data_IF_916843675030
#
_entry.id   IF_916843675030
#
_cell.length_a   1.000
_cell.length_b   1.000
_cell.length_c   1.000
_cell.angle_alpha   90.00
_cell.angle_beta   90.00
_cell.angle_gamma   90.00
#
_symmetry.space_group_name_H-M   'P 1'
#
loop_
_entity.id
_entity.type
_entity.pdbx_description
1 polymer ?
#
# COMPACT_ATOMS: atom_id res chain seq x y z
N UNK A 1 -4.80 -4.15 67.86
CA UNK A 1 -5.89 -2.74 67.76
C UNK A 1 -5.47 -2.76 66.50
N UNK A 2 -4.75 -2.22 66.02
CA UNK A 2 -4.58 -1.59 64.26
C UNK A 2 -4.94 -2.30 63.30
N UNK A 3 -4.77 -3.75 63.51
CA UNK A 3 -5.05 -4.66 62.20
C UNK A 3 -6.62 -5.10 62.09
N UNK A 4 -7.11 -4.97 63.37
CA UNK A 4 -8.77 -5.26 63.19
C UNK A 4 -9.35 -3.71 62.80
N UNK A 5 -8.94 -2.88 63.06
CA UNK A 5 -9.14 -1.24 62.25
C UNK A 5 -9.28 -1.45 61.03
N UNK A 6 -8.05 -1.53 60.14
CA UNK A 6 -7.55 -1.92 58.82
C UNK A 6 -8.49 -3.10 58.41
N UNK A 7 -8.92 -4.44 58.45
CA UNK A 7 -9.69 -5.23 58.40
C UNK A 7 -11.30 -4.72 58.49
N UNK A 8 -11.45 -3.72 59.47
CA UNK A 8 -12.99 -3.76 59.27
C UNK A 8 -12.81 -2.73 58.25
N UNK A 9 -12.02 -1.81 57.55
CA UNK A 9 -12.36 -0.45 57.21
C UNK A 9 -12.21 -1.53 55.27
N UNK A 10 -11.09 -2.36 55.17
CA UNK A 10 -11.34 -3.19 54.12
C UNK A 10 -12.66 -3.95 53.73
N UNK A 11 -13.10 -4.42 54.47
CA UNK A 11 -14.35 -5.43 54.91
C UNK A 11 -15.67 -4.08 54.49
N UNK A 12 -15.64 -3.19 54.98
CA UNK A 12 -16.76 -1.81 54.75
C UNK A 12 -16.22 -1.61 53.10
N UNK A 13 -15.59 -1.41 52.67
CA UNK A 13 -14.83 -0.60 51.39
C UNK A 13 -15.24 -2.03 50.31
N UNK A 14 -15.20 -2.59 50.48
CA UNK A 14 -15.53 -4.26 50.00
C UNK A 14 -17.19 -4.28 49.94
N UNK A 15 -18.12 -4.14 50.66
CA UNK A 15 -19.27 -3.70 50.81
C UNK A 15 -20.17 -2.95 50.36
N UNK A 16 -19.34 -1.81 49.99
CA UNK A 16 -20.12 -0.56 48.94
C UNK A 16 -19.56 -0.63 47.78
N UNK A 17 -18.13 -1.51 47.54
CA UNK A 17 -18.25 -1.76 46.27
C UNK A 17 -19.26 -3.08 45.87
N UNK A 18 -19.65 -4.07 46.52
CA UNK A 18 -20.29 -5.26 45.93
C UNK A 18 -21.88 -4.56 46.10
N UNK A 19 -22.09 -3.70 46.75
CA UNK A 19 -23.49 -2.94 46.53
C UNK A 19 -23.33 -1.96 45.17
N UNK A 20 -22.79 -1.12 44.97
CA UNK A 20 -22.47 -0.47 43.48
C UNK A 20 -23.26 -1.75 42.24
N UNK A 21 -21.66 -2.64 42.50
CA UNK A 21 -21.81 -3.70 41.51
C UNK A 21 -23.47 -4.42 41.26
N UNK A 22 -23.96 -4.44 42.45
CA UNK A 22 -24.89 -5.25 42.74
C UNK A 22 -26.52 -3.89 42.13
N UNK A 23 -26.73 -2.96 42.35
CA UNK A 23 -27.13 -2.10 41.87
C UNK A 23 -26.94 -1.79 40.09
N UNK A 24 -25.70 -1.19 40.02
CA UNK A 24 -25.60 -1.78 38.38
C UNK A 24 -26.20 -2.56 37.74
N UNK A 25 -26.34 -4.21 38.35
CA UNK A 25 -26.79 -5.31 37.51
C UNK A 25 -28.25 -5.16 37.93
N UNK A 26 -29.33 -4.05 38.41
CA UNK A 26 -30.20 -3.99 38.85
C UNK A 26 -30.79 -3.33 37.68
N UNK A 27 -30.44 -2.40 37.40
CA UNK A 27 -30.61 -1.25 36.10
C UNK A 27 -30.16 -2.07 34.56
N UNK A 28 -29.29 -2.83 34.50
CA UNK A 28 -29.31 -3.65 33.85
C UNK A 28 -30.24 -4.80 33.29
N UNK A 29 -30.71 -5.58 34.50
CA UNK A 29 -31.58 -6.32 33.90
C UNK A 29 -33.30 -5.97 33.74
N UNK A 30 -33.46 -4.59 34.44
CA UNK A 30 -34.86 -3.49 33.78
C UNK A 30 -34.48 -3.38 32.06
N UNK A 31 -33.20 -2.87 31.72
CA UNK A 31 -32.77 -2.68 30.56
C UNK A 31 -32.68 -3.96 29.58
N UNK A 32 -32.40 -5.21 30.10
CA UNK A 32 -32.54 -6.33 29.38
C UNK A 32 -33.80 -6.71 29.40
N UNK A 33 -35.03 -6.37 29.98
CA UNK A 33 -36.16 -6.94 30.03
C UNK A 33 -36.94 -5.83 28.64
N UNK A 34 -36.38 -4.44 28.05
CA UNK A 34 -37.23 -3.31 27.57
C UNK A 34 -36.22 -3.96 25.98
N UNK A 35 -35.50 -4.61 26.16
CA UNK A 35 -34.68 -4.72 24.81
C UNK A 35 -35.39 -6.03 24.04
N UNK A 36 -36.28 -6.22 23.39
CA UNK A 36 -36.63 -7.35 22.94
C UNK A 36 -35.07 -7.90 22.02
N UNK A 37 -35.14 -9.20 22.19
CA UNK A 37 -33.71 -9.75 21.55
C UNK A 37 -33.54 -9.90 20.01
N UNK A 38 -35.06 -9.51 19.50
CA UNK A 38 -35.12 -9.58 18.13
C UNK A 38 -34.33 -8.38 17.81
N UNK A 39 -34.54 -7.07 18.56
CA UNK A 39 -34.07 -5.83 18.00
C UNK A 39 -32.32 -5.95 17.95
N UNK A 40 -31.93 -6.43 19.28
CA UNK A 40 -30.40 -6.25 19.29
C UNK A 40 -29.91 -7.45 17.87
N UNK A 41 -30.44 -8.48 17.48
CA UNK A 41 -30.25 -9.28 16.36
C UNK A 41 -30.35 -8.76 14.97
N UNK A 42 -31.31 -7.78 14.64
CA UNK A 42 -31.54 -6.94 13.73
C UNK A 42 -30.26 -5.40 13.44
N UNK A 43 -29.95 -5.26 14.63
CA UNK A 43 -28.50 -4.26 14.73
C UNK A 43 -27.07 -4.48 14.24
N UNK A 44 -27.33 -5.63 15.12
CA UNK A 44 -25.72 -6.61 14.29
C UNK A 44 -25.88 -7.03 13.49
N UNK A 45 -26.81 -7.68 12.46
CA UNK A 45 -27.09 -7.87 10.93
C UNK A 45 -26.84 -6.59 10.07
N UNK A 46 -27.36 -6.09 10.64
CA UNK A 46 -27.42 -4.57 9.93
C UNK A 46 -25.72 -4.03 10.19
N UNK A 47 -25.15 -4.16 11.06
CA UNK A 47 -23.54 -3.85 10.86
C UNK A 47 -22.52 -5.12 10.39
N UNK A 48 -23.29 -6.17 10.59
CA UNK A 48 -22.07 -7.20 9.79
C UNK A 48 -22.39 -6.81 8.05
N UNK A 49 -23.90 -6.65 7.77
CA UNK A 49 -23.99 -6.13 6.22
C UNK A 49 -23.17 -5.18 6.06
N UNK A 50 -23.08 -4.05 6.48
CA UNK A 50 -22.88 -2.72 6.50
C UNK A 50 -21.20 -3.09 6.16
N UNK A 51 -20.50 -3.43 7.27
CA UNK A 51 -19.46 -4.13 7.03
C UNK A 51 -18.48 -5.00 5.90
N UNK A 52 -19.52 -5.77 5.70
CA UNK A 52 -19.35 -6.74 4.21
C UNK A 52 -19.21 -5.91 3.00
N UNK A 53 -20.43 -4.89 2.67
CA UNK A 53 -20.46 -3.67 1.74
C UNK A 53 -19.05 -2.86 1.99
N UNK A 54 -19.38 -2.33 3.03
CA UNK A 54 -17.38 -2.07 2.61
C UNK A 54 -16.50 -2.69 2.57
N UNK A 55 -16.05 -3.92 2.30
CA UNK A 55 -15.13 -5.06 2.19
C UNK A 55 -15.05 -5.07 0.62
N UNK A 56 -16.52 -5.36 0.06
CA UNK A 56 -16.78 -5.44 -1.27
C UNK A 56 -16.65 -4.32 -2.53
N UNK A 57 -16.84 -3.13 -1.70
CA UNK A 57 -16.07 -1.69 -2.28
C UNK A 57 -14.92 -1.64 -2.26
N UNK A 58 -14.02 -2.34 -3.15
CA UNK A 58 -12.86 -2.67 -3.14
C UNK A 58 -11.75 -1.29 -2.83
N UNK A 59 -11.28 -1.07 -1.83
CA UNK A 59 -10.76 0.16 -1.59
C UNK A 59 -9.34 0.27 -2.19
N UNK A 60 -9.02 1.32 -2.95
CA UNK A 60 -7.74 1.16 -3.46
C UNK A 60 -6.13 1.25 -2.21
N UNK A 61 -6.62 1.46 -0.97
CA UNK A 61 -6.00 1.67 -0.13
C UNK A 61 -5.89 0.42 0.61
N UNK A 62 -4.85 -0.11 1.25
CA UNK A 62 -4.51 -1.29 1.92
C UNK A 62 -5.10 -1.31 2.71
N UNK A 63 -4.58 -0.16 3.75
CA UNK A 63 -5.43 -0.02 5.26
C UNK A 63 -6.68 0.24 5.32
N UNK A 64 -7.37 0.80 4.94
CA UNK A 64 -8.69 0.71 4.75
C UNK A 64 -9.38 -0.63 4.47
N UNK A 65 -8.71 -1.87 3.69
CA UNK A 65 -8.99 -2.88 3.75
C UNK A 65 -8.97 -3.68 5.22
N UNK A 66 -7.73 -3.51 5.55
CA UNK A 66 -7.54 -4.56 6.85
C UNK A 66 -8.52 -3.52 7.85
N UNK A 67 -8.58 -2.30 7.93
CA UNK A 67 -9.51 -2.02 9.48
C UNK A 67 -10.67 -2.40 9.34
N UNK A 68 -11.55 -2.29 8.16
CA UNK A 68 -12.35 -3.11 7.87
C UNK A 68 -12.96 -4.69 8.15
N UNK A 69 -11.60 -5.33 8.11
CA UNK A 69 -11.65 -6.45 8.03
C UNK A 69 -11.76 -7.04 9.71
N UNK A 70 -10.94 -6.09 10.29
CA UNK A 70 -10.77 -6.21 11.83
C UNK A 70 -11.91 -5.71 13.09
N UNK A 71 -12.81 -4.61 11.81
CA UNK A 71 -14.07 -4.13 12.36
C UNK A 71 -15.13 -4.83 12.39
N UNK A 72 -15.08 -5.72 11.42
CA UNK A 72 -15.78 -7.09 10.84
C UNK A 72 -15.48 -8.29 11.90
N UNK A 73 -14.33 -8.65 12.40
CA UNK A 73 -13.82 -9.44 13.16
C UNK A 73 -14.51 -9.28 14.55
N UNK A 74 -14.54 -8.30 14.95
CA UNK A 74 -14.61 -7.66 16.48
C UNK A 74 -16.28 -7.86 16.63
N UNK A 75 -17.03 -7.25 15.31
CA UNK A 75 -18.15 -7.22 15.96
C UNK A 75 -18.87 -8.42 15.68
N UNK A 76 -18.16 -9.59 14.94
CA UNK A 76 -18.62 -10.52 14.90
C UNK A 76 -18.69 -11.66 16.55
N UNK A 77 -17.53 -11.66 16.95
CA UNK A 77 -17.03 -11.82 18.37
C UNK A 77 -17.91 -11.20 19.18
N UNK A 78 -17.98 -10.12 19.54
CA UNK A 78 -18.94 -9.19 20.04
C UNK A 78 -20.88 -9.87 20.01
N UNK A 79 -21.03 -10.10 18.81
CA UNK A 79 -22.60 -10.41 18.59
C UNK A 79 -22.38 -11.75 19.23
N UNK A 80 -21.28 -12.77 19.19
CA UNK A 80 -21.13 -14.01 19.45
C UNK A 80 -21.70 -14.06 21.12
N UNK A 81 -20.60 -13.59 21.53
CA UNK A 81 -20.53 -12.85 23.21
C UNK A 81 -21.87 -12.55 23.62
N UNK A 82 -22.67 -11.56 22.88
CA UNK A 82 -24.11 -11.24 23.64
C UNK A 82 -24.67 -12.19 23.13
N UNK A 83 -25.02 -13.06 22.48
CA UNK A 83 -25.87 -13.97 22.22
C UNK A 83 -25.48 -15.18 23.15
N UNK A 84 -24.54 -15.75 23.44
CA UNK A 84 -24.46 -16.69 24.66
C UNK A 84 -24.64 -16.16 26.09
N UNK A 85 -24.41 -14.95 26.48
CA UNK A 85 -24.85 -14.34 27.42
C UNK A 85 -26.47 -14.28 27.67
N UNK A 86 -26.89 -13.84 26.34
CA UNK A 86 -28.41 -13.88 26.26
C UNK A 86 -29.33 -15.32 26.45
N UNK A 87 -29.09 -16.66 27.06
CA UNK A 87 -29.04 -17.68 26.58
C UNK A 87 -29.89 -18.15 25.49
N UNK A 88 -29.37 -17.59 24.29
CA UNK A 88 -29.83 -17.88 22.91
C UNK A 88 -30.05 -19.30 23.10
N UNK A 89 -30.76 -20.11 22.21
CA UNK A 89 -31.57 -21.16 21.87
C UNK A 89 -29.88 -21.92 21.04
N UNK A 90 -29.43 -22.81 21.65
CA UNK A 90 -28.42 -23.97 21.11
C UNK A 90 -28.32 -23.97 19.72
N UNK A 91 -29.21 -23.65 18.78
CA UNK A 91 -28.96 -23.89 17.54
C UNK A 91 -28.22 -22.79 16.93
N UNK A 92 -28.43 -21.26 17.56
CA UNK A 92 -28.04 -19.89 17.29
C UNK A 92 -26.64 -19.49 17.61
N UNK A 93 -25.71 -20.73 18.72
CA UNK A 93 -25.03 -20.84 19.25
C UNK A 93 -24.32 -21.66 18.40
N UNK A 94 -24.36 -22.60 17.95
CA UNK A 94 -24.32 -23.38 16.66
C UNK A 94 -23.99 -23.11 15.35
N UNK A 95 -24.85 -22.37 15.02
CA UNK A 95 -24.42 -21.75 13.56
C UNK A 95 -23.48 -20.41 14.25
N UNK A 96 -23.72 -19.59 14.90
CA UNK A 96 -22.59 -18.60 14.79
C UNK A 96 -21.08 -19.11 15.41
N UNK A 97 -21.24 -20.30 16.03
CA UNK A 97 -19.63 -20.93 15.76
C UNK A 97 -19.18 -21.42 14.75
N UNK A 98 -19.85 -21.96 13.43
CA UNK A 98 -19.42 -22.50 12.31
C UNK A 98 -19.19 -21.06 11.21
N UNK A 99 -20.08 -20.25 11.58
CA UNK A 99 -19.27 -19.12 10.71
C UNK A 99 -18.35 -18.30 11.42
N UNK A 100 -17.94 -18.29 12.99
CA UNK A 100 -16.72 -17.76 13.30
C UNK A 100 -15.15 -19.27 12.88
N UNK A 101 -15.65 -20.08 12.88
CA UNK A 101 -14.79 -21.69 12.27
C UNK A 101 -14.34 -21.11 10.91
N UNK A 102 -15.76 -20.61 9.68
CA UNK A 102 -14.88 -20.46 7.60
C UNK A 102 -14.54 -19.31 8.05
N UNK A 103 -14.78 -17.96 9.22
CA UNK A 103 -13.60 -16.96 9.15
C UNK A 103 -12.27 -17.38 9.35
N UNK A 104 -11.74 -17.78 10.48
CA UNK A 104 -11.22 -18.26 11.04
C UNK A 104 -10.49 -19.29 10.18
N UNK A 105 -10.87 -20.14 9.29
CA UNK A 105 -10.27 -21.31 8.39
C UNK A 105 -9.54 -20.94 7.24
N UNK A 106 -10.91 -19.91 6.44
CA UNK A 106 -10.80 -19.85 5.09
C UNK A 106 -10.18 -18.51 4.65
N UNK A 107 -10.45 -17.58 5.86
CA UNK A 107 -10.25 -16.09 5.40
C UNK A 107 -8.85 -15.59 5.63
N UNK A 108 -8.73 -15.94 7.05
CA UNK A 108 -7.48 -15.49 8.42
C UNK A 108 -6.32 -16.10 7.01
N UNK A 109 -6.04 -17.63 6.50
CA UNK A 109 -4.62 -18.06 5.28
C UNK A 109 -4.86 -16.57 4.48
N UNK A 110 -5.70 -16.62 3.81
CA UNK A 110 -5.89 -15.51 2.90
C UNK A 110 -5.02 -14.12 2.85
N UNK A 111 -5.57 -13.69 4.07
CA UNK A 111 -4.78 -12.50 4.13
C UNK A 111 -2.99 -12.68 4.88
N UNK A 112 -2.55 -13.54 5.23
CA UNK A 112 -1.44 -14.13 5.42
C UNK A 112 -0.66 -14.02 4.34
N UNK A 113 -1.14 -14.77 3.19
CA UNK A 113 -0.21 -14.96 1.89
C UNK A 113 -0.34 -13.41 0.91
N UNK A 114 -0.91 -12.86 1.06
CA UNK A 114 -1.05 -11.31 0.79
C UNK A 114 0.05 -10.61 1.32
N UNK A 115 0.73 -10.87 2.47
CA UNK A 115 1.66 -10.28 3.74
C UNK A 115 3.54 -10.54 2.99
N UNK A 116 3.11 -11.01 1.57
CA UNK A 116 4.95 -11.15 1.49
C UNK A 116 5.55 -9.65 1.55
N UNK A 117 5.92 -9.61 2.43
CA UNK A 117 6.92 -8.24 2.56
C UNK A 117 8.19 -8.11 1.09
N UNK A 118 7.98 -7.36 0.23
CA UNK A 118 8.77 -7.12 -1.22
C UNK A 118 10.25 -7.56 -0.45
N UNK A 119 10.55 -9.27 -1.25
CA UNK A 119 12.24 -9.08 -0.36
C UNK A 119 12.77 -8.22 -1.09
N UNK A 120 13.70 -7.60 -0.24
CA UNK A 120 14.47 -6.85 -1.12
C UNK A 120 15.63 -7.45 -1.82
N UNK A 121 15.74 -7.22 -3.03
CA UNK A 121 17.24 -8.18 -4.38
C UNK A 121 18.08 -7.75 -3.85
N UNK A 122 19.14 -9.03 -3.48
CA UNK A 122 20.44 -9.15 -3.00
C UNK A 122 21.22 -7.98 -3.39
N UNK A 123 22.45 -7.21 -2.92
CA UNK A 123 23.12 -6.78 -3.26
C UNK A 123 23.76 -7.18 -4.91
N UNK A 124 24.02 -8.40 -5.04
CA UNK A 124 24.43 -9.01 -6.20
C UNK A 124 23.95 -8.91 -7.26
N UNK A 125 22.01 -8.92 -6.83
CA UNK A 125 21.12 -8.86 -8.18
C UNK A 125 20.98 -7.35 -8.25
N UNK A 126 21.11 -6.35 -7.76
CA UNK A 126 20.99 -4.65 -7.66
C UNK A 126 21.91 -4.68 -8.90
N UNK A 127 23.18 -5.25 -9.06
CA UNK A 127 24.60 -4.52 -9.86
C UNK A 127 24.14 -5.40 -11.40
N UNK A 128 23.84 -6.50 -10.94
CA UNK A 128 23.32 -7.55 -12.32
C UNK A 128 22.40 -7.30 -13.13
N UNK A 129 21.03 -6.97 -12.76
CA UNK A 129 19.71 -6.74 -13.09
C UNK A 129 20.27 -5.09 -13.89
N UNK A 130 20.61 -4.27 -13.19
CA UNK A 130 21.56 -2.95 -13.72
C UNK A 130 22.15 -3.17 -14.68
N UNK A 131 23.02 -3.89 -14.38
CA UNK A 131 24.52 -3.95 -15.85
C UNK A 131 23.84 -5.25 -17.40
N UNK A 132 22.79 -5.42 -16.96
CA UNK A 132 21.85 -6.13 -18.08
C UNK A 132 21.04 -5.27 -18.54
N UNK A 133 20.88 -3.78 -18.27
CA UNK A 133 20.14 -2.98 -18.65
C UNK A 133 18.31 -3.27 -18.71
N UNK A 134 18.42 -4.57 -17.75
CA UNK A 134 17.44 -4.77 -17.78
C UNK A 134 16.18 -4.91 -16.13
N UNK A 135 15.70 -3.73 -16.16
CA UNK A 135 14.67 -3.92 -14.54
C UNK A 135 13.63 -4.70 -14.76
N UNK A 136 12.91 -5.70 -14.06
CA UNK A 136 11.95 -6.57 -14.41
C UNK A 136 10.65 -5.56 -14.65
N UNK A 137 9.95 -5.46 -15.78
CA UNK A 137 8.50 -5.00 -15.84
C UNK A 137 8.88 -3.68 -16.26
N UNK A 138 10.11 -2.87 -16.43
CA UNK A 138 10.39 -1.57 -16.58
C UNK A 138 9.81 -1.24 -18.07
N UNK A 139 9.68 -2.22 -18.87
CA UNK A 139 8.85 -1.92 -20.24
C UNK A 139 7.11 -2.73 -19.93
N UNK A 140 5.96 -1.92 -20.64
CA UNK A 140 4.48 -2.49 -20.80
C UNK A 140 4.82 -3.16 -21.85
N UNK A 141 3.96 -4.16 -21.90
CA UNK A 141 3.53 -5.30 -22.65
C UNK A 141 2.97 -4.61 -24.30
N UNK A 142 2.47 -3.40 -23.73
CA UNK A 142 1.43 -2.49 -24.99
C UNK A 142 2.68 -1.23 -25.00
N UNK A 143 2.92 -1.19 -26.59
CA UNK A 143 3.31 -0.15 -27.60
C UNK A 143 2.53 -0.04 -28.35
N UNK A 144 1.78 1.41 -28.54
CA UNK A 144 1.28 1.35 -30.14
C UNK A 144 2.27 2.02 -30.67
N UNK A 145 2.61 1.50 -31.59
CA UNK A 145 3.82 2.27 -32.76
C UNK A 145 3.32 3.78 -33.65
N UNK A 146 3.61 4.85 -33.20
CA UNK A 146 2.51 5.73 -33.35
C UNK A 146 3.51 6.81 -34.74
N UNK A 147 4.27 5.64 -35.43
CA UNK A 147 5.11 5.56 -36.28
C UNK A 147 6.19 7.00 -36.16
N UNK A 148 6.54 7.06 -34.93
CA UNK A 148 7.26 7.79 -34.14
C UNK A 148 9.18 6.77 -34.85
N UNK A 149 10.22 7.97 -35.20
CA UNK A 149 11.22 7.02 -35.89
C UNK A 149 12.40 6.91 -33.83
N UNK A 150 11.51 7.23 -33.12
CA UNK A 150 11.64 6.36 -31.49
C UNK A 150 10.77 5.07 -31.27
N UNK A 151 11.43 4.02 -30.69
CA UNK A 151 10.87 2.84 -30.52
C UNK A 151 11.64 2.99 -28.91
N UNK A 152 10.22 1.74 -28.18
CA UNK A 152 10.91 1.43 -26.93
C UNK A 152 12.36 0.75 -26.98
N UNK A 153 12.41 1.07 -25.30
CA UNK A 153 14.25 0.81 -25.45
C UNK A 153 15.41 1.72 -25.78
N UNK A 154 14.53 2.73 -26.96
CA UNK A 154 15.66 3.82 -27.54
C UNK A 154 16.37 4.47 -26.10
N UNK A 155 17.30 5.41 -26.08
CA UNK A 155 17.72 6.11 -25.14
C UNK A 155 17.79 7.86 -25.56
N UNK A 156 17.23 8.66 -24.98
CA UNK A 156 17.13 9.79 -25.67
C UNK A 156 17.66 10.99 -23.90
N UNK A 157 17.95 12.26 -25.06
CA UNK A 157 18.01 13.20 -23.58
C UNK A 157 16.69 14.70 -24.34
N UNK A 158 16.71 15.13 -23.01
CA UNK A 158 15.74 16.33 -23.44
C UNK A 158 17.36 17.66 -23.74
N UNK A 159 16.76 18.30 -24.58
CA UNK A 159 17.17 19.36 -24.65
C UNK A 159 16.63 20.44 -24.55
N UNK A 160 16.86 22.08 -23.79
CA UNK A 160 16.19 22.56 -23.24
C UNK A 160 16.55 24.06 -24.42
N UNK A 161 16.47 24.57 -25.22
CA UNK A 161 16.44 25.30 -25.97
C UNK A 161 15.78 26.34 -26.67
N UNK A 162 16.24 27.93 -25.78
CA UNK A 162 15.04 28.62 -25.94
C UNK A 162 13.06 28.54 -25.88
N UNK A 163 13.37 28.04 -24.62
CA UNK A 163 11.86 27.78 -24.26
C UNK A 163 11.17 26.78 -24.69
N UNK A 164 12.07 25.74 -25.84
CA UNK A 164 11.33 24.67 -26.43
C UNK A 164 11.82 23.51 -26.12
N UNK A 165 11.26 22.52 -25.76
CA UNK A 165 12.08 21.61 -25.10
C UNK A 165 11.97 20.15 -26.31
N UNK A 166 13.20 19.64 -26.95
CA UNK A 166 13.40 18.95 -28.04
C UNK A 166 13.74 17.60 -27.84
N UNK A 167 13.36 16.18 -28.06
CA UNK A 167 13.48 15.40 -27.36
C UNK A 167 14.81 14.68 -28.52
N UNK A 168 16.22 14.23 -28.59
CA UNK A 168 16.95 13.58 -29.11
C UNK A 168 17.42 12.41 -28.79
N UNK A 169 16.75 11.19 -29.81
CA UNK A 169 17.84 10.21 -29.61
C UNK A 169 19.11 10.32 -29.30
N UNK A 170 19.43 9.01 -28.72
CA UNK A 170 21.21 8.81 -27.64
C UNK A 170 21.59 7.76 -28.14
N UNK A 171 23.12 7.21 -28.25
CA UNK A 171 23.81 5.94 -27.64
C UNK A 171 23.07 5.89 -26.16
N UNK A 172 22.25 4.83 -25.78
CA UNK A 172 22.07 4.17 -24.77
C UNK A 172 23.86 3.95 -24.13
N UNK A 173 24.07 4.61 -22.63
CA UNK A 173 25.34 4.63 -22.12
C UNK A 173 25.43 5.40 -20.97
N UNK A 174 26.18 6.28 -21.04
CA UNK A 174 27.15 7.00 -20.14
C UNK A 174 26.31 8.37 -19.71
N UNK A 175 25.42 8.75 -21.45
CA UNK A 175 25.31 10.49 -21.20
C UNK A 175 24.11 10.01 -21.73
N UNK A 176 22.98 9.25 -21.84
CA UNK A 176 21.65 8.88 -22.07
C UNK A 176 20.73 9.12 -20.58
N UNK A 177 19.99 10.25 -20.72
CA UNK A 177 19.16 10.68 -18.80
C UNK A 177 18.20 9.92 -19.29
N UNK A 178 17.31 9.32 -20.44
CA UNK A 178 16.28 9.08 -20.36
C UNK A 178 16.05 7.25 -21.18
N UNK A 179 15.26 6.70 -20.81
CA UNK A 179 14.84 5.65 -22.21
C UNK A 179 13.79 5.60 -22.19
N UNK A 180 13.16 5.27 -23.99
CA UNK A 180 11.41 5.14 -24.50
C UNK A 180 10.84 3.76 -23.30
N UNK A 181 10.31 3.91 -22.86
CA UNK A 181 9.41 2.86 -22.20
C UNK A 181 8.05 2.56 -23.10
N UNK A 182 7.41 3.43 -23.61
CA UNK A 182 6.00 3.56 -24.48
C UNK A 182 6.54 4.83 -25.60
N UNK A 183 6.04 4.56 -27.00
CA UNK A 183 5.47 5.72 -27.47
C UNK A 183 4.12 5.31 -28.19
N UNK A 184 3.09 6.60 -27.85
CA UNK A 184 1.65 6.51 -27.71
C UNK A 184 1.26 7.71 -28.80
N UNK A 185 0.09 7.92 -29.13
CA UNK A 185 -0.21 8.97 -30.07
C UNK A 185 -0.78 10.31 -28.79
N UNK A 186 -1.25 9.76 -28.07
CA UNK A 186 -2.07 10.93 -26.99
C UNK A 186 -1.32 10.46 -25.46
N UNK A 187 -1.03 11.29 -25.02
CA UNK A 187 -0.67 11.52 -23.12
C UNK A 187 -1.17 10.31 -22.35
N UNK A 188 -2.50 10.33 -22.23
CA UNK A 188 -3.30 9.52 -21.08
C UNK A 188 -3.03 8.08 -21.56
N UNK A 189 -2.53 7.70 -22.95
CA UNK A 189 -2.09 6.18 -23.00
C UNK A 189 -0.65 5.89 -22.74
N UNK A 190 -0.02 6.40 -22.42
CA UNK A 190 1.33 6.56 -21.12
C UNK A 190 0.91 5.66 -20.09
N UNK A 191 1.48 4.79 -19.54
CA UNK A 191 1.70 4.16 -18.23
C UNK A 191 1.73 5.24 -17.19
N UNK A 192 0.72 5.24 -16.11
CA UNK A 192 0.94 6.43 -15.47
C UNK A 192 1.81 6.33 -14.55
N UNK A 193 2.95 5.65 -14.18
CA UNK A 193 4.26 5.68 -13.57
C UNK A 193 5.59 5.83 -14.27
N UNK A 194 5.28 6.68 -15.45
CA UNK A 194 6.14 7.56 -16.45
C UNK A 194 6.94 8.52 -15.36
N UNK A 195 8.11 7.81 -15.53
CA UNK A 195 9.25 9.25 -14.83
C UNK A 195 8.79 11.16 -15.33
N UNK A 196 8.56 10.43 -16.96
CA UNK A 196 8.29 11.69 -17.91
C UNK A 196 7.63 11.54 -18.91
N UNK A 197 7.13 12.42 -19.31
CA UNK A 197 6.29 12.37 -20.99
C UNK A 197 6.48 13.53 -21.84
N UNK A 198 6.77 13.03 -23.02
CA UNK A 198 7.04 14.37 -24.41
C UNK A 198 6.52 13.92 -25.06
N UNK A 199 5.62 15.04 -25.32
CA UNK A 199 4.68 15.44 -26.57
C UNK A 199 5.24 16.23 -27.80
N UNK A 200 5.33 15.34 -28.51
CA UNK A 200 6.07 16.03 -30.26
C UNK A 200 4.82 16.58 -30.89
N UNK A 201 4.73 18.10 -31.19
CA UNK A 201 3.87 18.64 -31.66
C UNK A 201 3.43 18.34 -33.37
N UNK A 202 4.99 18.53 -33.53
CA UNK A 202 5.80 18.19 -35.01
C UNK A 202 5.47 17.40 -35.49
N UNK A 203 5.93 15.89 -34.70
CA UNK A 203 5.82 14.59 -35.54
C UNK A 203 4.51 13.87 -35.06
N UNK A 204 3.81 14.71 -34.19
CA UNK A 204 2.17 13.71 -33.49
C UNK A 204 2.64 12.45 -32.62
N UNK A 205 3.35 12.74 -31.60
CA UNK A 205 3.67 11.38 -31.21
C UNK A 205 3.66 11.91 -29.42
N UNK A 206 3.62 11.02 -28.65
CA UNK A 206 3.93 11.07 -27.15
C UNK A 206 4.94 10.26 -26.95
N UNK A 207 6.18 10.12 -26.07
CA UNK A 207 6.83 9.49 -25.63
C UNK A 207 6.81 9.02 -24.33
N UNK A 208 6.87 8.18 -23.72
CA UNK A 208 6.68 7.81 -22.14
C UNK A 208 7.86 7.57 -21.74
N UNK A 209 8.30 8.35 -20.73
CA UNK A 209 9.55 8.13 -20.69
C UNK A 209 9.90 7.37 -19.25
N UNK A 210 11.14 6.49 -18.97
CA UNK A 210 12.00 6.30 -17.52
C UNK A 210 13.45 7.05 -17.59
N UNK A 211 14.05 7.34 -16.05
CA UNK A 211 15.40 8.03 -16.25
C UNK A 211 15.94 6.66 -16.75
N UNK A 212 17.10 6.78 -17.39
CA UNK A 212 18.15 5.90 -17.89
C UNK A 212 18.54 5.53 -16.72
N UNK A 213 18.90 4.59 -15.78
CA UNK A 213 19.41 4.28 -14.54
C UNK A 213 20.60 3.54 -15.06
N UNK A 214 21.71 3.77 -14.05
CA UNK A 214 23.30 2.93 -14.12
C UNK A 214 23.54 2.70 -12.45
N UNK A 215 23.96 2.13 -12.73
CA UNK A 215 25.20 1.61 -11.80
C UNK A 215 26.63 2.28 -10.98
N UNK A 216 27.06 2.51 -12.28
CA UNK A 216 28.53 3.10 -12.12
C UNK A 216 28.03 4.98 -12.68
N UNK A 217 27.12 5.50 -13.00
CA UNK A 217 26.75 7.10 -13.24
C UNK A 217 25.39 7.31 -12.56
N UNK A 218 25.37 8.59 -11.94
CA UNK A 218 24.54 8.98 -10.86
C UNK A 218 23.48 10.07 -12.07
N UNK A 219 22.25 10.34 -11.66
CA UNK A 219 21.49 11.30 -12.65
C UNK A 219 21.00 12.44 -11.46
N UNK A 220 21.73 13.54 -12.35
CA UNK A 220 21.22 14.67 -11.52
C UNK A 220 19.36 15.00 -11.87
N UNK A 221 18.44 15.04 -11.01
CA UNK A 221 16.85 14.94 -10.80
C UNK A 221 16.69 16.04 -10.29
N UNK A 222 17.61 17.78 -10.61
CA UNK A 222 16.87 18.73 -9.60
C UNK A 222 15.93 19.30 -10.51
N UNK A 223 14.71 19.99 -9.41
CA UNK A 223 13.75 20.45 -10.68
C UNK A 223 14.63 21.79 -11.26
N UNK A 224 13.83 22.47 -11.48
CA UNK A 224 14.21 23.67 -12.80
C UNK A 224 16.15 23.47 -13.62
N UNK A 225 16.52 22.34 -13.30
CA UNK A 225 17.25 21.78 -13.95
C UNK A 225 17.08 20.91 -15.45
N UNK A 226 18.24 20.86 -15.85
CA UNK A 226 17.78 19.62 -17.08
C UNK A 226 18.60 18.07 -16.27
N UNK A 227 17.47 17.45 -16.68
CA UNK A 227 18.04 15.59 -16.00
C UNK A 227 19.13 15.24 -16.98
N UNK A 228 19.97 14.64 -16.31
CA UNK A 228 21.64 13.67 -17.03
C UNK A 228 21.99 13.37 -16.62
N UNK A 229 23.04 12.04 -17.01
CA UNK A 229 24.02 11.46 -16.09
C UNK A 229 25.27 12.48 -15.79
N UNK A 230 25.26 12.13 -14.76
CA UNK A 230 26.65 12.59 -13.88
C UNK A 230 27.72 11.61 -13.61
N UNK A 231 29.01 11.99 -13.05
CA UNK A 231 29.46 11.39 -12.03
C UNK A 231 29.07 11.50 -10.73
N UNK A 232 28.93 10.25 -9.67
CA UNK A 232 28.53 10.25 -8.61
C UNK A 232 29.33 11.00 -7.71
N UNK A 233 30.43 11.30 -7.88
CA UNK A 233 31.02 12.70 -6.92
C UNK A 233 30.25 13.56 -7.02
N UNK A 234 29.53 14.13 -7.96
CA UNK A 234 28.41 15.38 -8.30
C UNK A 234 27.54 15.43 -7.13
N UNK A 235 27.37 16.76 -5.96
CA UNK A 235 26.80 16.77 -5.24
C UNK A 235 25.35 16.60 -5.69
N UNK A 236 24.32 16.63 -5.00
CA UNK A 236 22.63 16.76 -5.23
C UNK A 236 22.52 15.81 -6.64
N UNK A 237 23.34 14.74 -6.74
CA UNK A 237 22.81 13.70 -7.34
C UNK A 237 22.47 12.57 -7.00
N UNK A 238 21.70 11.86 -8.18
CA UNK A 238 20.97 10.42 -7.53
C UNK A 238 22.09 9.22 -7.48
N UNK A 239 22.38 8.72 -6.85
CA UNK A 239 23.10 7.00 -6.51
C UNK A 239 22.05 5.93 -6.89
N UNK A 240 21.96 5.02 -7.59
CA UNK A 240 20.95 3.36 -7.35
C UNK A 240 22.00 2.85 -6.67
N UNK A 241 20.81 2.79 -5.35
CA UNK A 241 21.71 1.58 -4.38
C UNK A 241 20.93 -0.14 -4.63
N UNK A 242 19.58 0.24 -5.20
CA UNK A 242 19.04 -1.32 -5.04
C UNK A 242 17.26 -1.19 -6.10
N UNK A 243 17.34 -2.16 -6.48
CA UNK A 243 15.70 -2.23 -7.33
C UNK A 243 15.04 -3.31 -6.35
N UNK A 244 14.30 -2.37 -6.15
CA UNK A 244 13.32 -3.48 -5.03
C UNK A 244 12.32 -3.85 -5.64
N UNK A 245 11.65 -5.49 -6.45
CA UNK A 245 10.69 -5.64 -7.34
C UNK A 245 9.20 -6.06 -6.63
N UNK A 246 8.16 -5.96 -6.80
CA UNK A 246 6.76 -6.31 -6.19
C UNK A 246 6.37 -5.37 -5.44
N UNK A 247 6.49 -4.54 -5.51
CA UNK A 247 6.71 -2.96 -4.42
C UNK A 247 5.74 -1.95 -4.89
N UNK A 248 5.09 -0.98 -4.74
CA UNK A 248 4.24 0.45 -5.23
C UNK A 248 4.95 1.49 -4.52
N UNK A 249 6.22 1.22 -3.90
CA UNK A 249 6.65 2.30 -2.54
C UNK A 249 7.56 2.32 -2.12
N UNK A 250 8.49 3.13 -1.49
CA UNK A 250 9.83 3.54 -1.40
C UNK A 250 10.29 3.38 -0.01
N UNK A 251 9.12 2.15 0.76
CA UNK A 251 9.33 2.22 2.18
C UNK A 251 10.92 1.17 2.46
N UNK A 252 11.15 0.23 1.19
CA UNK A 252 11.82 -0.57 1.71
C UNK A 252 13.32 0.01 1.05
N UNK A 253 13.56 1.52 0.74
CA UNK A 253 14.93 2.23 0.55
C UNK A 253 14.74 2.86 1.77
N UNK A 254 16.40 2.70 1.95
CA UNK A 254 17.02 2.94 3.26
C UNK A 254 16.98 4.93 3.27
N UNK A 255 17.35 5.63 1.45
CA UNK A 255 17.54 6.79 2.22
C UNK A 255 16.67 7.83 0.81
N UNK A 256 15.27 6.57 0.12
CA UNK A 256 14.33 7.05 -0.57
C UNK A 256 14.46 6.64 -1.94
N UNK A 257 13.68 7.20 -3.19
CA UNK A 257 13.92 6.59 -4.44
C UNK A 257 12.70 6.75 -5.10
N UNK A 258 12.96 6.25 -6.26
CA UNK A 258 11.70 6.49 -7.50
C UNK A 258 10.73 5.33 -7.74
N UNK A 259 9.61 5.46 -6.98
CA UNK A 259 9.01 4.47 -7.46
C UNK A 259 7.63 4.71 -8.50
N UNK A 260 7.48 2.98 -8.78
CA UNK A 260 6.47 2.78 -10.36
C UNK A 260 5.59 1.88 -9.91
N UNK A 261 4.21 2.64 -9.19
CA UNK A 261 3.20 1.46 -8.24
C UNK A 261 2.80 0.55 -9.25
N UNK A 262 2.25 1.30 -10.58
CA UNK A 262 1.29 0.27 -11.80
C UNK A 262 2.39 -0.83 -12.15
N UNK A 263 3.83 -0.58 -12.45
CA UNK A 263 4.86 -1.98 -12.96
C UNK A 263 5.34 -2.34 -11.61
N UNK A 264 5.17 -2.14 -10.41
CA UNK A 264 5.52 -3.04 -9.58
C UNK A 264 6.53 -2.95 -9.06
N UNK A 265 7.71 -1.46 -9.43
CA UNK A 265 9.22 -1.61 -9.05
C UNK A 265 9.36 -0.59 -8.41
N UNK A 266 10.71 -0.56 -7.02
CA UNK A 266 11.21 0.87 -6.99
C UNK A 266 12.55 0.91 -7.29
N UNK A 267 13.13 2.18 -7.78
CA UNK A 267 14.66 2.04 -7.28
C UNK A 267 15.24 2.98 -6.46
N UNK A 268 15.47 2.27 -5.45
CA UNK A 268 16.15 3.13 -4.11
C UNK A 268 17.75 3.80 -4.59
N UNK A 269 17.36 4.96 -4.15
CA UNK A 269 18.47 6.05 -4.35
C UNK A 269 19.31 6.57 -3.28
N UNK A 270 20.48 6.75 -2.97
CA UNK A 270 21.08 7.83 -2.36
C UNK A 270 21.27 9.30 -3.27
N UNK A 271 21.11 10.22 -2.37
CA UNK A 271 21.60 11.78 -3.34
C UNK A 271 23.34 11.42 -2.45
N UNK A 272 23.73 11.83 -3.64
CA UNK A 272 24.98 12.33 -3.07
C UNK A 272 25.60 13.57 -2.57
N UNK A 273 26.61 13.50 -1.28
CA UNK A 273 26.65 15.02 -0.58
C UNK A 273 28.24 15.66 -1.11
#
# INVERSE_FOLDING_TARGET
MAYLLLLALLLFYSGIIAYRISRQQAELRYLKNKIDGNDILKIVLTAIAGALFLLLLSPKNEVIYHISLWGVAALTLLATAIAFRMGSNRKLVHQTAKFAAIYLVAIFPLTILSSQNPTPASPSDILSAMRAGQIPNEFPIVTEDAGAELKQRDCVNLDQELGKTRLNKVQCGDTSAFRVIQVVSIKEQCVDDADLTYSSVTKRYVACLDYDWSADRCLMVKQGRPVRKVDCATPDSERVEAIVISTDNTLNCSQGGFAHPVRRFTVCTEAQK
#
